data_IF_839327877331
#
_entry.id   IF_839327877331
#
_cell.length_a   1.000
_cell.length_b   1.000
_cell.length_c   1.000
_cell.angle_alpha   90.00
_cell.angle_beta   90.00
_cell.angle_gamma   90.00
#
_symmetry.space_group_name_H-M   'P 1'
#
loop_
_entity.id
_entity.type
_entity.pdbx_description
1 polymer ?
#
# COMPACT_ATOMS: atom_id res chain seq x y z
N UNK A 1 -5.81 -25.75 -0.29
CA UNK A 1 -6.75 -25.54 -1.81
C UNK A 1 -7.01 -23.96 -1.36
N UNK A 2 -6.04 -23.02 -2.54
CA UNK A 2 -7.02 -21.33 -2.70
C UNK A 2 -8.49 -21.74 -3.07
N UNK A 3 -8.78 -20.52 -1.99
CA UNK A 3 -10.02 -20.32 -2.02
C UNK A 3 -10.11 -19.75 -3.89
N UNK A 4 -10.75 -20.02 -4.59
CA UNK A 4 -11.20 -19.85 -5.72
C UNK A 4 -12.62 -19.05 -6.22
N UNK A 5 -13.29 -18.38 -5.20
CA UNK A 5 -14.28 -17.55 -4.93
C UNK A 5 -14.01 -16.14 -5.24
N UNK A 6 -13.47 -16.18 -6.76
CA UNK A 6 -13.73 -14.77 -7.19
C UNK A 6 -14.62 -13.70 -7.49
N UNK A 7 -14.86 -12.16 -7.21
CA UNK A 7 -15.39 -11.43 -7.39
C UNK A 7 -15.79 -11.14 -9.21
N UNK A 8 -17.06 -11.42 -9.60
CA UNK A 8 -17.24 -11.40 -10.74
C UNK A 8 -16.80 -10.02 -11.92
N UNK A 9 -16.50 -8.77 -11.78
CA UNK A 9 -15.89 -7.64 -11.65
C UNK A 9 -14.52 -8.35 -12.48
N UNK A 10 -13.87 -8.77 -11.06
CA UNK A 10 -12.46 -9.49 -11.13
C UNK A 10 -12.35 -10.00 -12.15
N UNK A 11 -12.93 -11.19 -12.39
CA UNK A 11 -13.03 -12.11 -13.36
C UNK A 11 -13.15 -11.06 -15.17
N UNK A 12 -14.08 -10.75 -15.20
CA UNK A 12 -14.16 -9.77 -16.02
C UNK A 12 -12.87 -8.69 -16.51
N UNK A 13 -12.70 -8.09 -15.60
CA UNK A 13 -11.30 -7.58 -15.76
C UNK A 13 -10.24 -8.23 -16.29
N UNK A 14 -9.63 -9.18 -15.69
CA UNK A 14 -8.83 -10.72 -16.64
C UNK A 14 -9.24 -11.16 -17.85
N UNK A 15 -10.50 -11.12 -18.10
CA UNK A 15 -10.82 -11.63 -19.52
C UNK A 15 -10.48 -10.38 -20.25
N UNK A 16 -10.75 -9.16 -19.97
CA UNK A 16 -10.48 -7.85 -20.65
C UNK A 16 -9.15 -7.88 -20.99
N UNK A 17 -8.25 -8.26 -20.03
CA UNK A 17 -6.69 -8.34 -20.30
C UNK A 17 -6.17 -9.70 -20.87
N UNK A 18 -6.87 -10.48 -20.99
CA UNK A 18 -6.58 -11.87 -21.78
C UNK A 18 -5.64 -12.63 -20.74
N UNK A 19 -5.56 -12.51 -19.09
CA UNK A 19 -4.99 -12.87 -18.14
C UNK A 19 -5.96 -14.11 -17.43
N UNK A 20 -5.22 -15.12 -16.98
CA UNK A 20 -5.78 -16.26 -15.91
C UNK A 20 -5.69 -15.20 -14.64
N UNK A 21 -6.35 -15.89 -13.61
CA UNK A 21 -6.76 -15.82 -12.21
C UNK A 21 -5.38 -15.44 -11.60
N UNK A 22 -4.58 -16.32 -11.76
CA UNK A 22 -3.19 -16.28 -11.54
C UNK A 22 -2.22 -15.80 -11.33
N UNK A 23 -2.63 -15.04 -12.78
CA UNK A 23 -1.71 -14.31 -13.60
C UNK A 23 -2.27 -12.85 -12.89
N UNK A 24 -3.12 -12.45 -12.86
CA UNK A 24 -3.98 -11.51 -12.20
C UNK A 24 -3.04 -11.13 -10.56
N UNK A 25 -2.83 -12.46 -9.97
CA UNK A 25 -2.73 -12.62 -8.51
C UNK A 25 -0.81 -11.97 -8.37
N UNK A 26 -0.54 -12.20 -9.28
CA UNK A 26 1.05 -11.61 -9.18
C UNK A 26 1.27 -10.09 -9.73
N UNK A 27 0.12 -9.54 -10.02
CA UNK A 27 0.35 -8.46 -10.48
C UNK A 27 -0.21 -6.90 -9.81
N UNK A 28 0.78 -7.07 -8.47
CA UNK A 28 0.14 -6.04 -7.91
C UNK A 28 1.41 -4.89 -7.80
N UNK A 29 1.11 -3.79 -8.28
CA UNK A 29 2.14 -2.70 -8.96
C UNK A 29 2.60 -2.44 -7.09
N UNK A 30 1.41 -1.97 -6.15
CA UNK A 30 1.94 -1.72 -4.59
C UNK A 30 2.96 -2.38 -4.05
N UNK A 31 2.82 -4.12 -4.66
CA UNK A 31 3.84 -5.08 -3.66
C UNK A 31 5.60 -4.52 -4.39
N UNK A 32 5.54 -4.21 -5.89
CA UNK A 32 6.47 -4.12 -6.47
C UNK A 32 7.19 -2.99 -6.18
N UNK A 33 5.94 -1.11 -5.63
CA UNK A 33 6.33 0.09 -5.31
C UNK A 33 7.12 -0.46 -3.90
N UNK A 34 6.23 -1.23 -2.90
CA UNK A 34 7.46 -1.68 -1.55
C UNK A 34 8.95 -2.26 -2.07
N UNK A 35 8.66 -3.60 -2.83
CA UNK A 35 9.79 -4.06 -2.83
C UNK A 35 11.36 -3.16 -3.67
N UNK A 36 11.03 -2.70 -4.01
CA UNK A 36 11.51 -1.49 -4.42
C UNK A 36 12.56 -0.57 -3.61
N UNK A 37 11.61 -0.02 -2.61
CA UNK A 37 12.28 0.70 -1.63
C UNK A 37 12.68 -0.31 -0.67
N UNK A 38 12.03 -1.26 -0.02
CA UNK A 38 12.82 -1.99 1.47
C UNK A 38 13.48 -3.81 0.51
N UNK A 39 14.82 -3.29 0.72
CA UNK A 39 15.13 -4.70 0.11
C UNK A 39 15.73 -5.76 1.47
N UNK A 40 16.40 -6.85 0.89
CA UNK A 40 16.60 -7.45 2.24
C UNK A 40 18.00 -6.74 2.97
N UNK A 41 18.57 -5.81 2.17
CA UNK A 41 19.55 -4.52 2.53
C UNK A 41 19.37 -3.95 3.72
N UNK A 42 18.01 -3.45 3.63
CA UNK A 42 17.66 -2.34 4.20
C UNK A 42 17.40 -2.52 5.84
N UNK A 43 18.38 -1.79 6.70
CA UNK A 43 18.60 -2.27 8.18
C UNK A 43 17.94 -1.54 8.95
N UNK A 44 17.21 -0.06 8.77
CA UNK A 44 16.87 0.74 9.63
C UNK A 44 15.88 1.15 8.30
N UNK A 45 14.84 1.91 9.15
CA UNK A 45 13.64 2.42 8.08
C UNK A 45 13.14 3.71 9.35
N UNK A 46 13.21 4.61 8.65
CA UNK A 46 13.01 6.07 9.37
C UNK A 46 11.31 6.17 9.41
N UNK A 47 10.80 6.82 9.88
CA UNK A 47 9.49 7.02 9.84
C UNK A 47 8.99 7.99 8.77
N UNK A 48 9.67 9.28 8.36
CA UNK A 48 9.73 9.83 7.45
C UNK A 48 9.54 8.82 5.79
N UNK A 49 10.86 7.71 6.00
CA UNK A 49 10.64 7.01 5.07
C UNK A 49 9.10 6.05 4.59
N UNK A 50 9.12 5.90 5.69
CA UNK A 50 7.29 4.95 5.83
C UNK A 50 6.62 5.73 5.55
N UNK A 51 6.38 6.65 6.02
CA UNK A 51 5.46 8.35 5.29
C UNK A 51 5.42 8.25 3.90
N UNK A 52 6.92 8.64 3.30
CA UNK A 52 7.03 8.66 1.62
C UNK A 52 6.59 7.40 0.96
N UNK A 53 6.63 6.56 1.29
CA UNK A 53 6.07 5.10 1.00
C UNK A 53 4.76 4.88 1.05
N UNK A 54 3.66 5.38 2.26
CA UNK A 54 2.53 5.26 2.28
C UNK A 54 1.97 6.21 1.43
N UNK A 55 3.01 7.36 0.67
CA UNK A 55 2.32 8.68 0.37
C UNK A 55 2.55 8.49 -1.12
N UNK A 56 2.74 6.84 -1.77
CA UNK A 56 3.99 7.32 -2.84
C UNK A 56 2.92 7.04 -4.15
N UNK A 57 2.89 7.75 -5.53
CA UNK A 57 2.28 7.01 -6.42
C UNK A 57 2.83 7.06 -7.49
N UNK A 58 3.91 5.98 -7.59
CA UNK A 58 4.72 5.31 -8.68
C UNK A 58 4.70 5.37 -9.89
N UNK A 59 3.42 5.10 -10.24
CA UNK A 59 2.39 4.95 -11.14
C UNK A 59 1.73 5.95 -11.54
N UNK A 60 0.86 5.90 -12.84
CA UNK A 60 -0.40 6.64 -13.26
C UNK A 60 -1.02 5.38 -13.34
N UNK A 61 -2.39 6.08 -12.70
CA UNK A 61 -3.36 5.08 -12.32
C UNK A 61 -4.09 4.70 -11.25
N UNK A 62 -4.71 3.59 -11.05
CA UNK A 62 -5.62 2.89 -9.48
C UNK A 62 -5.09 2.49 -8.57
N UNK A 63 -3.53 1.64 -8.83
CA UNK A 63 -2.81 0.62 -8.36
C UNK A 63 -1.94 1.09 -7.51
N UNK A 64 -1.66 2.54 -7.30
CA UNK A 64 -0.86 3.11 -6.47
C UNK A 64 -0.69 2.84 -5.09
N UNK A 65 0.26 3.09 -4.30
CA UNK A 65 -0.56 2.76 -2.99
C UNK A 65 -1.28 4.40 -1.97
N UNK A 66 -0.98 5.48 -2.27
CA UNK A 66 -2.35 6.15 -2.09
C UNK A 66 -2.92 6.51 -3.34
N UNK A 67 -3.99 6.08 -3.48
CA UNK A 67 -4.66 6.28 -4.23
C UNK A 67 -6.44 6.67 -4.06
N UNK A 68 -7.41 7.22 -4.92
CA UNK A 68 -8.55 7.91 -4.47
C UNK A 68 -9.44 6.85 -3.38
N UNK A 69 -9.61 5.72 -3.02
CA UNK A 69 -10.03 4.90 -2.20
C UNK A 69 -8.94 4.75 -1.22
N UNK A 70 -7.90 4.92 -1.16
CA UNK A 70 -7.39 5.38 0.19
C UNK A 70 -8.08 6.26 1.11
N UNK A 71 -8.61 5.99 2.49
CA UNK A 71 -9.75 6.36 3.12
C UNK A 71 -8.64 6.85 4.64
N UNK A 72 -7.24 6.08 5.01
CA UNK A 72 -6.34 6.20 5.98
C UNK A 72 -5.09 5.92 5.99
N UNK A 73 -3.85 6.21 6.40
CA UNK A 73 -2.94 5.55 6.77
C UNK A 73 -2.19 5.54 8.23
N UNK A 74 -2.07 4.60 8.76
CA UNK A 74 -1.64 4.98 10.12
C UNK A 74 -0.18 3.81 9.98
N UNK A 75 0.79 4.72 10.88
CA UNK A 75 1.99 4.03 11.74
C UNK A 75 2.10 3.71 13.01
N UNK A 76 2.77 3.20 13.01
CA UNK A 76 2.80 2.73 14.95
C UNK A 76 4.34 2.32 15.08
N UNK A 77 4.70 3.26 15.80
CA UNK A 77 5.85 2.97 16.17
C UNK A 77 6.53 2.65 17.87
N UNK A 78 7.10 1.12 17.88
CA UNK A 78 7.04 0.61 19.08
C UNK A 78 8.33 1.13 19.22
N UNK A 79 8.33 1.94 20.19
CA UNK A 79 9.45 2.38 20.71
C UNK A 79 9.32 2.50 22.22
N UNK A 80 10.34 2.92 23.35
CA UNK A 80 10.35 3.61 24.72
C UNK A 80 9.08 4.06 24.89
N UNK A 81 8.88 5.05 23.81
CA UNK A 81 7.55 6.33 24.22
C UNK A 81 6.58 5.71 22.81
N UNK A 82 6.12 4.58 22.71
CA UNK A 82 5.43 4.61 21.63
C UNK A 82 4.25 5.40 20.93
N UNK A 83 4.26 6.16 19.69
CA UNK A 83 3.52 6.75 19.02
C UNK A 83 2.90 6.13 17.93
N UNK A 84 1.43 6.45 17.64
CA UNK A 84 0.56 6.40 17.17
C UNK A 84 0.40 7.39 15.92
N UNK A 85 1.02 7.53 14.62
CA UNK A 85 0.37 8.43 13.37
C UNK A 85 -0.52 7.96 12.30
N UNK A 86 -1.24 9.05 12.25
CA UNK A 86 -2.67 8.46 11.58
C UNK A 86 -2.40 9.84 10.38
N UNK A 87 -2.56 9.65 9.40
CA UNK A 87 -3.29 10.23 8.16
C UNK A 87 -4.67 9.99 7.78
N UNK A 88 -5.58 10.97 8.59
CA UNK A 88 -7.43 10.24 8.26
C UNK A 88 -7.44 11.31 6.75
N UNK A 89 -6.94 10.02 5.87
CA UNK A 89 -7.62 10.38 4.39
C UNK A 89 -6.58 9.71 3.23
N UNK A 90 -6.14 10.09 2.33
CA UNK A 90 -4.98 10.24 1.72
C UNK A 90 -3.39 10.64 2.12
N UNK A 91 -2.93 9.68 2.55
CA UNK A 91 -1.11 10.26 2.88
C UNK A 91 -0.83 11.39 1.81
N UNK A 92 -0.75 11.15 0.59
CA UNK A 92 -0.38 12.12 0.00
C UNK A 92 -0.59 13.42 -0.29
N UNK A 93 -2.09 13.91 0.36
CA UNK A 93 -3.07 14.62 0.28
C UNK A 93 -2.94 15.58 1.63
N UNK A 94 -2.91 14.67 3.03
CA UNK A 94 -3.09 15.16 5.01
C UNK A 94 -1.54 14.69 5.09
N UNK A 95 -1.32 15.48 6.15
CA UNK A 95 -0.69 15.42 6.93
C UNK A 95 -0.51 14.11 8.02
N UNK A 96 -0.04 13.50 8.64
CA UNK A 96 0.05 12.84 9.68
C UNK A 96 -0.08 13.15 11.14
N UNK A 97 -1.00 13.55 11.58
CA UNK A 97 -1.57 13.91 12.89
C UNK A 97 -0.94 12.52 13.67
N UNK A 98 -0.15 12.83 15.02
CA UNK A 98 0.26 12.11 15.77
C UNK A 98 -0.88 12.37 17.25
N UNK A 99 -1.08 11.07 17.52
CA UNK A 99 -1.67 10.93 19.12
C UNK A 99 -0.75 10.44 20.18
N UNK A 100 -0.44 10.39 20.85
CA UNK A 100 0.58 10.59 22.14
C UNK A 100 -0.81 10.10 23.60
N UNK A 101 -0.33 8.99 24.20
CA UNK A 101 -1.30 8.08 24.73
C UNK A 101 -0.74 8.42 26.60
#
# INVERSE_FOLDING_TARGET
MSNTDYSANYLASLAANNKTPEEGLYECQRIKSFQNRFTENTQSISIDEIKKVLSSRDNDGQDVVSNRFTFASVIYELSDKPRFLVAPGKPHEIEYLKLEW
#
